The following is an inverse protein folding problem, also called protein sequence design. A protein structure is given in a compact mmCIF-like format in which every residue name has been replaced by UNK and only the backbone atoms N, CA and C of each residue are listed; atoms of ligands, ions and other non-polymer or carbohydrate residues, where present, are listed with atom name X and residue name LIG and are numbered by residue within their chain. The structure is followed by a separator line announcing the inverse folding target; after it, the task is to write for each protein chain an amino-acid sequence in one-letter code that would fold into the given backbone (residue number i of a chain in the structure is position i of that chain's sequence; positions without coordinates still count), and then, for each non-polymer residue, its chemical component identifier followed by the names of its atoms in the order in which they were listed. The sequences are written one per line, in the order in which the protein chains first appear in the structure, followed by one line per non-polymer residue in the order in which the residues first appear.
data_IF_807681176565
#
_entry.id   IF_807681176565
#
_cell.length_a   1.000
_cell.length_b   1.000
_cell.length_c   1.000
_cell.angle_alpha   90.00
_cell.angle_beta   90.00
_cell.angle_gamma   90.00
#
_symmetry.space_group_name_H-M   'P 1'
#
loop_
_entity.id
_entity.type
_entity.pdbx_description
1 polymer ?
#
# COMPACT_ATOMS: atom_id res chain seq x y z
N UNK A 1 -5.61 11.90 -3.35
CA UNK A 1 -6.39 11.85 -4.54
C UNK A 1 -5.75 10.90 -5.31
N UNK A 2 -6.34 10.15 -5.70
CA UNK A 2 -6.57 8.75 -7.01
C UNK A 2 -5.43 9.07 -8.09
N UNK A 3 -4.78 8.08 -8.79
CA UNK A 3 -4.26 8.67 -10.20
C UNK A 3 -4.75 8.17 -10.87
N UNK A 4 -5.63 9.39 -11.86
CA UNK A 4 -6.69 8.92 -12.71
C UNK A 4 -5.33 8.47 -14.20
N UNK A 5 -4.34 8.13 -13.86
CA UNK A 5 -3.49 7.59 -15.13
C UNK A 5 -3.92 5.81 -14.72
N UNK A 6 -4.25 5.96 -13.59
CA UNK A 6 -4.23 3.82 -13.20
C UNK A 6 -5.69 3.55 -12.85
N UNK A 7 -6.34 4.52 -12.94
CA UNK A 7 -8.03 4.43 -12.39
C UNK A 7 -8.58 5.72 -12.81
N UNK A 8 -9.62 5.14 -13.60
CA UNK A 8 -10.78 6.01 -14.55
C UNK A 8 -11.54 6.59 -13.19
N UNK A 9 -11.91 8.01 -13.15
CA UNK A 9 -13.09 8.17 -12.14
C UNK A 9 -14.49 8.43 -12.93
N UNK A 10 -14.99 8.32 -11.82
CA UNK A 10 -16.50 8.17 -12.69
C UNK A 10 -17.52 9.14 -12.55
N UNK A 11 -16.63 10.53 -11.57
CA UNK A 11 -17.56 11.60 -11.35
C UNK A 11 -17.01 12.79 -12.34
N UNK A 12 -17.25 13.88 -11.70
CA UNK A 12 -17.70 14.15 -10.34
C UNK A 12 -19.66 14.22 -10.30
N UNK A 13 -19.68 13.46 -9.02
CA UNK A 13 -21.30 12.98 -8.95
C UNK A 13 -21.43 13.88 -7.50
N UNK A 14 -22.58 14.58 -7.19
CA UNK A 14 -23.32 15.02 -6.25
C UNK A 14 -23.62 13.40 -4.63
N UNK A 15 -23.21 14.03 -3.30
CA UNK A 15 -22.99 13.37 -2.14
C UNK A 15 -24.32 12.84 -2.46
N UNK A 16 -25.45 12.97 -2.29
CA UNK A 16 -26.76 12.32 -2.27
C UNK A 16 -27.12 11.19 -2.86
N UNK A 17 -26.91 11.51 -4.37
CA UNK A 17 -27.26 10.78 -5.62
C UNK A 17 -25.77 9.34 -5.31
N UNK A 18 -24.44 10.07 -4.64
CA UNK A 18 -23.75 8.67 -4.46
C UNK A 18 -24.21 7.71 -3.32
N UNK A 19 -24.52 7.83 -2.47
CA UNK A 19 -24.85 7.33 -1.76
C UNK A 19 -26.27 6.57 -1.82
N UNK A 20 -27.59 7.50 -2.49
CA UNK A 20 -28.41 6.58 -2.85
C UNK A 20 -28.12 5.25 -4.13
N UNK A 21 -26.87 5.46 -4.72
CA UNK A 21 -26.66 5.03 -6.13
C UNK A 21 -26.31 3.54 -5.16
N UNK A 22 -25.64 3.15 -4.10
CA UNK A 22 -24.69 2.70 -3.56
C UNK A 22 -25.95 2.11 -2.72
N UNK A 23 -27.17 2.24 -2.81
CA UNK A 23 -28.03 1.85 -1.93
C UNK A 23 -27.90 2.17 -0.32
N UNK A 24 -27.69 3.43 0.01
CA UNK A 24 -27.69 4.25 1.59
C UNK A 24 -28.52 5.47 1.38
N UNK A 25 -29.61 5.39 0.53
CA UNK A 25 -30.42 6.45 0.93
C UNK A 25 -30.75 7.02 2.20
N UNK A 26 -31.07 6.50 3.21
CA UNK A 26 -30.86 6.23 4.81
C UNK A 26 -30.20 7.56 5.27
N UNK A 27 -28.46 7.50 4.88
CA UNK A 27 -27.88 8.29 5.28
C UNK A 27 -28.33 9.95 4.43
N UNK A 28 -28.70 10.34 3.42
CA UNK A 28 -29.30 11.27 2.75
C UNK A 28 -29.97 12.38 3.75
N UNK A 29 -31.08 11.77 4.31
CA UNK A 29 -31.67 12.84 5.06
C UNK A 29 -30.68 13.49 6.11
N UNK A 30 -29.33 12.97 6.76
CA UNK A 30 -28.81 13.36 7.65
C UNK A 30 -27.73 14.58 7.32
N UNK A 31 -27.34 14.84 5.71
CA UNK A 31 -26.51 14.95 5.32
C UNK A 31 -26.79 16.88 5.26
N UNK A 32 -25.55 17.99 5.64
CA UNK A 32 -26.24 19.09 5.68
C UNK A 32 -25.91 19.65 4.31
N UNK A 33 -25.45 18.91 3.11
CA UNK A 33 -25.13 19.45 2.07
C UNK A 33 -25.44 18.52 0.68
N UNK A 34 -26.85 17.80 0.71
CA UNK A 34 -26.21 16.29 -0.26
C UNK A 34 -26.27 16.74 -1.63
N UNK A 35 -26.07 17.71 -1.97
CA UNK A 35 -26.06 18.41 -3.64
C UNK A 35 -24.52 18.38 -3.46
N UNK A 36 -23.74 18.31 -2.54
CA UNK A 36 -22.23 18.82 -2.90
C UNK A 36 -21.53 18.23 -3.87
N UNK A 37 -20.39 18.23 -4.30
CA UNK A 37 -19.80 17.95 -5.70
C UNK A 37 -18.57 16.97 -4.86
N UNK A 38 -18.78 15.81 -4.76
CA UNK A 38 -17.62 14.77 -4.63
C UNK A 38 -16.75 14.31 -5.86
N UNK A 39 -15.62 14.97 -5.68
CA UNK A 39 -14.55 14.69 -6.53
C UNK A 39 -13.68 14.01 -6.78
N UNK A 40 -13.66 13.08 -5.65
CA UNK A 40 -12.61 12.07 -5.16
C UNK A 40 -12.57 11.50 -4.07
N UNK A 41 -11.76 10.57 -3.71
CA UNK A 41 -11.20 10.20 -2.11
C UNK A 41 -10.11 10.34 -1.74
N UNK A 42 -9.49 10.61 -0.80
CA UNK A 42 -8.39 10.77 0.02
C UNK A 42 -7.58 10.26 1.09
N UNK A 43 -6.61 10.29 1.60
CA UNK A 43 -6.13 9.69 2.68
C UNK A 43 -6.49 11.20 3.73
N UNK A 44 -6.62 11.00 5.22
CA UNK A 44 -7.00 11.54 5.96
C UNK A 44 -6.38 13.24 5.94
N UNK A 45 -4.87 12.79 5.71
CA UNK A 45 -3.93 13.89 5.78
C UNK A 45 -3.92 14.63 4.15
N UNK A 46 -4.39 14.09 3.10
CA UNK A 46 -4.04 14.51 1.79
C UNK A 46 -5.44 15.36 1.15
N UNK A 47 -6.73 15.25 2.18
CA UNK A 47 -7.99 14.96 1.22
C UNK A 47 -8.22 17.14 1.50
N UNK A 48 -8.88 16.87 0.22
CA UNK A 48 -9.26 18.06 -0.08
C UNK A 48 -10.82 18.56 -0.12
N UNK A 49 -11.18 19.79 -0.48
CA UNK A 49 -12.59 19.77 0.29
C UNK A 49 -13.68 18.92 -0.70
N UNK A 50 -13.36 18.63 -1.90
CA UNK A 50 -14.23 18.01 -2.54
C UNK A 50 -14.32 16.47 -2.60
N UNK A 51 -13.05 16.13 -1.47
CA UNK A 51 -13.06 14.76 -1.49
C UNK A 51 -13.44 13.91 -0.32
N UNK A 52 -13.89 12.74 -0.22
CA UNK A 52 -13.96 11.66 0.87
C UNK A 52 -12.79 11.29 1.11
N UNK A 53 -12.61 11.88 2.76
CA UNK A 53 -11.84 10.68 3.83
C UNK A 53 -12.63 9.95 4.37
N UNK A 54 -12.13 8.87 4.82
CA UNK A 54 -12.67 7.68 5.99
C UNK A 54 -12.25 8.01 7.38
N UNK A 55 -12.49 7.67 8.13
CA UNK A 55 -12.20 6.93 9.80
C UNK A 55 -13.19 6.15 10.33
N UNK A 56 -12.57 4.86 10.65
CA UNK A 56 -13.53 3.96 11.05
C UNK A 56 -13.26 3.77 12.86
N UNK A 57 -11.69 3.85 13.38
CA UNK A 57 -11.34 3.39 14.33
C UNK A 57 -11.06 4.76 14.87
N UNK A 58 -10.72 4.91 16.33
CA UNK A 58 -10.73 5.67 17.34
C UNK A 58 -9.22 6.45 17.45
N UNK A 59 -8.30 5.41 16.98
CA UNK A 59 -6.68 5.71 16.83
C UNK A 59 -6.32 7.00 15.38
N UNK A 60 -7.58 7.21 14.61
CA UNK A 60 -7.34 7.95 13.65
C UNK A 60 -8.33 9.19 14.11
N UNK A 61 -8.78 9.74 15.26
CA UNK A 61 -9.06 11.26 15.37
C UNK A 61 -8.42 12.32 15.92
N UNK A 62 -7.11 12.16 16.05
CA UNK A 62 -5.81 12.81 15.60
C UNK A 62 -5.95 13.47 14.09
N UNK A 63 -5.57 12.82 13.89
CA UNK A 63 -5.96 12.62 11.85
C UNK A 63 -6.77 13.41 11.29
N UNK A 64 -8.01 12.93 11.79
CA UNK A 64 -9.25 13.27 11.26
C UNK A 64 -9.93 14.97 11.73
N UNK A 65 -9.27 15.23 12.89
CA UNK A 65 -9.80 16.89 13.56
C UNK A 65 -8.54 17.43 12.40
N UNK A 66 -7.28 17.13 12.12
CA UNK A 66 -6.77 18.03 11.15
C UNK A 66 -7.05 17.95 10.25
N UNK A 67 -7.47 17.69 9.31
CA UNK A 67 -8.07 16.91 7.85
C UNK A 67 -8.85 17.94 7.36
N UNK A 68 -8.13 18.10 6.00
CA UNK A 68 -8.54 19.26 5.30
C UNK A 68 -10.21 18.69 4.49
N UNK A 69 -10.68 17.75 4.31
CA UNK A 69 -11.55 17.20 4.02
C UNK A 69 -12.75 18.09 4.19
N UNK A 70 -13.72 17.47 2.63
CA UNK A 70 -14.62 18.59 2.97
C UNK A 70 -16.07 17.57 2.90
N UNK A 71 -15.51 16.20 2.64
CA UNK A 71 -16.57 14.96 3.08
C UNK A 71 -15.51 14.18 4.13
N UNK A 72 -16.16 13.63 5.41
CA UNK A 72 -15.57 12.48 5.80
C UNK A 72 -16.75 11.60 6.41
N UNK A 73 -16.32 10.21 6.12
CA UNK A 73 -17.36 8.96 6.22
C UNK A 73 -16.59 8.24 7.74
N UNK A 74 -17.30 8.39 8.48
CA UNK A 74 -16.65 7.96 10.15
C UNK A 74 -17.94 7.11 10.46
N UNK A 75 -17.37 6.74 11.44
CA UNK A 75 -17.97 5.64 12.63
C UNK A 75 -18.83 6.88 14.01
N UNK A 76 -20.00 6.58 14.02
CA UNK A 76 -20.75 7.53 15.06
C UNK A 76 -19.87 8.17 16.28
N UNK A 77 -18.57 7.36 16.87
CA UNK A 77 -17.75 7.55 18.01
C UNK A 77 -17.23 8.24 18.07
N UNK A 78 -16.72 8.55 15.95
CA UNK A 78 -16.14 10.14 16.11
C UNK A 78 -16.78 11.47 14.83
N UNK A 79 -18.07 11.51 15.19
CA UNK A 79 -18.90 12.23 14.52
C UNK A 79 -18.24 13.94 15.19
N UNK A 80 -17.94 14.10 16.71
CA UNK A 80 -17.20 15.22 17.52
C UNK A 80 -16.03 15.47 16.72
N UNK A 81 -14.81 14.67 16.51
CA UNK A 81 -13.83 14.59 16.18
C UNK A 81 -13.61 15.04 14.46
N UNK A 82 -15.06 15.19 14.10
CA UNK A 82 -14.48 15.70 12.37
C UNK A 82 -14.42 17.03 12.16
N UNK A 83 -13.46 17.39 11.40
CA UNK A 83 -13.66 18.92 10.82
C UNK A 83 -14.39 19.94 10.81
N UNK A 84 -14.35 21.22 11.34
CA UNK A 84 -15.22 21.92 11.34
C UNK A 84 -15.55 22.41 9.96
N UNK A 85 -17.03 21.95 9.74
CA UNK A 85 -17.62 22.70 8.19
C UNK A 85 -17.21 21.31 7.33
N UNK A 86 -16.72 20.29 7.75
CA UNK A 86 -17.22 19.09 6.94
C UNK A 86 -18.55 18.88 7.02
N UNK A 87 -18.81 18.08 5.59
CA UNK A 87 -19.84 17.25 5.44
C UNK A 87 -19.54 16.09 6.60
N UNK A 88 -20.46 15.49 7.65
CA UNK A 88 -20.60 14.67 8.07
C UNK A 88 -20.73 13.50 7.77
N UNK A 89 -20.46 11.77 6.93
CA UNK A 89 -21.39 10.95 6.76
C UNK A 89 -21.26 9.98 8.32
N UNK A 90 -22.03 9.27 9.07
CA UNK A 90 -22.01 8.73 10.01
C UNK A 90 -22.68 7.22 9.87
N UNK A 91 -21.99 6.10 9.84
CA UNK A 91 -22.34 4.83 9.93
C UNK A 91 -21.66 4.08 10.39
N UNK A 92 -22.54 3.16 10.78
CA UNK A 92 -21.82 1.72 11.46
C UNK A 92 -21.29 0.84 11.11
N UNK A 93 -21.32 0.78 9.26
CA UNK A 93 -20.80 0.06 8.02
C UNK A 93 -19.47 0.79 7.70
N UNK A 94 -19.33 1.46 8.22
CA UNK A 94 -18.46 2.59 7.69
C UNK A 94 -17.03 2.11 6.71
N UNK A 95 -16.47 0.67 6.78
CA UNK A 95 -16.10 0.13 5.96
C UNK A 95 -16.55 -0.27 4.72
N UNK A 96 -17.65 -1.20 4.69
CA UNK A 96 -18.51 -1.76 3.61
C UNK A 96 -18.91 -0.26 2.85
N UNK A 97 -19.86 0.49 3.48
CA UNK A 97 -19.85 1.96 2.38
C UNK A 97 -18.90 2.61 1.91
N UNK A 98 -17.58 2.36 2.80
CA UNK A 98 -16.46 2.96 1.94
C UNK A 98 -15.91 2.42 0.74
N UNK A 99 -16.30 0.63 0.85
CA UNK A 99 -15.93 -0.05 -0.27
C UNK A 99 -17.05 0.12 -1.51
N UNK A 100 -17.81 0.78 -1.10
CA UNK A 100 -18.80 0.49 -2.04
C UNK A 100 -18.94 2.32 -3.03
N UNK A 101 -18.61 3.27 -1.95
CA UNK A 101 -17.86 4.48 -2.82
C UNK A 101 -16.93 4.52 -3.55
N UNK A 102 -16.10 3.17 -3.14
CA UNK A 102 -14.81 3.35 -4.14
C UNK A 102 -15.12 2.51 -5.42
N UNK A 103 -15.80 1.66 -5.45
CA UNK A 103 -16.52 1.02 -6.27
C UNK A 103 -17.19 1.57 -7.32
N UNK A 104 -18.10 2.61 -6.79
CA UNK A 104 -19.14 3.64 -7.64
C UNK A 104 -18.61 4.84 -8.36
N UNK A 105 -17.08 5.24 -7.33
CA UNK A 105 -16.10 6.16 -8.17
C UNK A 105 -15.46 5.82 -9.42
N UNK A 106 -14.73 4.53 -8.76
CA UNK A 106 -13.43 3.92 -9.35
C UNK A 106 -14.45 2.71 -9.99
N UNK A 107 -14.76 2.08 -11.28
CA UNK A 107 -15.23 0.80 -11.45
C UNK A 107 -14.55 -0.15 -11.51
N UNK A 108 -14.92 -1.68 -11.39
CA UNK A 108 -13.73 -2.91 -11.06
C UNK A 108 -13.38 -2.73 -12.52
N UNK A 109 -13.74 -2.78 -13.65
CA UNK A 109 -13.49 -2.74 -14.85
C UNK A 109 -12.27 -2.04 -15.87
N UNK A 110 -12.37 -0.94 -14.94
CA UNK A 110 -11.04 0.10 -14.64
C UNK A 110 -10.03 -0.22 -14.25
N UNK A 111 -10.02 -0.91 -13.49
CA UNK A 111 -8.86 -1.66 -12.31
C UNK A 111 -7.95 -2.39 -12.46
N UNK A 112 -8.00 -2.79 -13.93
CA UNK A 112 -7.50 -4.06 -14.61
C UNK A 112 -5.89 -4.19 -14.50
N UNK A 113 -6.17 -6.01 -13.92
CA UNK A 113 -4.50 -5.87 -13.24
C UNK A 113 -3.56 -6.13 -14.12
N UNK A 114 -3.73 -6.23 -15.52
CA UNK A 114 -2.79 -6.43 -16.72
C UNK A 114 -3.03 -5.78 -17.82
N UNK A 115 -2.48 -4.23 -18.19
CA UNK A 115 -2.29 -3.63 -19.12
C UNK A 115 -3.60 -3.72 -19.39
N UNK A 116 -4.54 -3.30 -18.95
CA UNK A 116 -6.03 -2.62 -18.92
C UNK A 116 -6.02 -1.77 -20.11
N UNK A 117 -6.44 -2.16 -21.06
CA UNK A 117 -6.74 -1.28 -22.16
C UNK A 117 -7.31 0.34 -21.75
N UNK A 118 -6.28 0.75 -21.46
CA UNK A 118 -6.62 2.52 -20.68
C UNK A 118 -6.87 2.91 -22.55
N UNK A 119 -7.55 3.09 -23.37
CA UNK A 119 -7.47 3.02 -24.90
C UNK A 119 -7.62 5.14 -24.50
N UNK A 120 -8.07 5.51 -23.30
CA UNK A 120 -8.61 6.96 -23.32
C UNK A 120 -6.65 7.53 -22.86
N UNK A 121 -5.83 6.77 -22.83
CA UNK A 121 -4.35 7.49 -22.59
C UNK A 121 -3.75 7.16 -23.92
N UNK A 122 -2.40 8.33 -23.85
CA UNK A 122 -2.08 8.49 -25.13
C UNK A 122 -0.94 7.10 -25.18
N UNK A 123 -0.45 6.74 -26.66
CA UNK A 123 0.58 6.25 -26.99
C UNK A 123 1.89 6.17 -25.68
N UNK A 124 2.51 4.98 -25.87
CA UNK A 124 3.31 5.15 -24.93
C UNK A 124 4.51 6.41 -25.79
N UNK A 125 5.46 6.52 -24.46
CA UNK A 125 6.46 8.10 -24.76
C UNK A 125 7.91 6.96 -24.48
N UNK A 126 8.65 6.32 -25.48
CA UNK A 126 10.08 5.85 -24.81
C UNK A 126 10.95 6.82 -25.80
N UNK A 127 11.98 7.35 -24.57
CA UNK A 127 13.02 8.00 -24.90
C UNK A 127 13.96 7.42 -25.76
N UNK A 128 15.09 8.11 -26.35
CA UNK A 128 15.96 7.18 -27.16
C UNK A 128 16.70 6.31 -26.56
N UNK A 129 17.33 5.18 -26.71
CA UNK A 129 18.45 4.27 -26.36
C UNK A 129 18.22 3.03 -25.07
N UNK A 130 16.18 3.62 -25.34
CA UNK A 130 15.79 2.14 -24.44
C UNK A 130 15.80 0.98 -25.17
N UNK A 131 16.33 -0.21 -24.55
CA UNK A 131 16.11 -1.43 -25.54
C UNK A 131 14.97 -2.48 -25.02
N UNK A 132 14.28 -2.86 -25.27
CA UNK A 132 12.85 -3.87 -24.97
C UNK A 132 13.16 -5.01 -25.66
N UNK A 133 13.34 -6.28 -24.82
CA UNK A 133 13.66 -7.38 -24.71
C UNK A 133 12.28 -7.75 -25.82
N UNK A 134 12.64 -9.21 -26.69
CA UNK A 134 11.33 -10.01 -26.44
C UNK A 134 10.35 -9.87 -25.89
N UNK A 135 8.98 -9.50 -26.81
CA UNK A 135 8.02 -9.85 -25.86
C UNK A 135 7.30 -9.31 -24.68
N UNK A 136 7.77 -8.21 -24.83
CA UNK A 136 7.59 -6.80 -23.92
C UNK A 136 6.42 -6.14 -24.27
N UNK A 137 5.18 -6.22 -23.37
CA UNK A 137 4.31 -5.89 -23.27
C UNK A 137 4.25 -4.33 -22.69
N UNK A 138 3.78 -3.03 -23.21
CA UNK A 138 4.17 -2.18 -23.19
C UNK A 138 2.26 -1.44 -23.48
N UNK A 139 1.74 -1.26 -21.91
CA UNK A 139 0.28 -0.33 -21.82
C UNK A 139 0.58 1.32 -22.26
N UNK A 140 -0.67 1.69 -22.51
CA UNK A 140 -1.23 2.95 -22.88
C UNK A 140 -0.41 3.90 -22.05
N UNK A 141 -0.10 5.45 -22.28
CA UNK A 141 0.26 6.09 -21.27
C UNK A 141 1.81 6.20 -20.46
N UNK A 142 2.24 4.71 -21.05
CA UNK A 142 3.62 4.63 -20.07
C UNK A 142 4.57 5.55 -20.72
N UNK A 143 5.70 5.76 -19.55
CA UNK A 143 6.73 7.02 -20.24
C UNK A 143 7.82 6.09 -19.47
N UNK A 144 8.84 5.88 -20.15
CA UNK A 144 9.98 5.31 -20.17
C UNK A 144 11.78 6.23 -20.43
N UNK A 145 12.01 6.43 -19.71
CA UNK A 145 13.32 6.94 -19.78
C UNK A 145 14.75 6.75 -20.48
N UNK A 146 15.89 7.48 -21.36
CA UNK A 146 16.52 6.88 -21.60
C UNK A 146 17.66 6.24 -20.97
N UNK A 147 18.12 5.30 -21.78
CA UNK A 147 19.28 4.60 -21.68
C UNK A 147 18.55 2.85 -20.21
N UNK A 148 17.08 3.10 -20.52
CA UNK A 148 16.43 1.90 -19.91
C UNK A 148 16.28 0.74 -20.86
N UNK A 149 16.93 -0.57 -19.90
CA UNK A 149 16.96 -2.00 -20.56
C UNK A 149 15.79 -2.77 -19.92
N UNK A 150 14.88 -3.22 -21.00
CA UNK A 150 14.01 -3.98 -20.45
C UNK A 150 13.42 -5.62 -20.86
N UNK A 151 14.37 -6.64 -19.50
CA UNK A 151 13.92 -7.99 -20.23
C UNK A 151 12.90 -8.56 -21.03
N UNK A 152 13.23 -9.72 -21.46
CA UNK A 152 11.91 -10.70 -22.44
C UNK A 152 11.40 -10.66 -21.55
N UNK A 153 10.01 -10.98 -21.95
CA UNK A 153 8.56 -11.27 -21.28
C UNK A 153 7.79 -10.45 -19.68
N UNK A 154 8.67 -9.13 -20.06
CA UNK A 154 8.24 -8.13 -18.80
C UNK A 154 6.82 -7.15 -19.73
N UNK A 155 6.47 -7.12 -18.93
CA UNK A 155 4.71 -6.33 -18.45
C UNK A 155 4.63 -5.12 -18.15
N UNK A 156 4.74 -3.82 -18.67
CA UNK A 156 4.70 -2.41 -18.28
C UNK A 156 2.57 -2.04 -18.40
N UNK A 157 2.43 -2.17 -17.65
CA UNK A 157 0.90 -1.50 -17.12
C UNK A 157 0.68 -0.31 -17.67
N UNK A 158 -0.39 0.32 -18.01
CA UNK A 158 -0.65 1.75 -18.57
C UNK A 158 -0.58 2.32 -17.30
N UNK A 159 -0.03 3.57 -17.94
CA UNK A 159 0.13 4.93 -17.63
C UNK A 159 1.46 4.67 -16.01
N UNK A 160 1.73 3.20 -16.25
CA UNK A 160 3.53 3.23 -15.92
C UNK A 160 4.00 4.33 -16.01
N UNK A 161 5.42 5.07 -15.36
CA UNK A 161 6.64 5.94 -15.28
C UNK A 161 8.08 5.18 -15.38
N UNK A 162 8.66 4.90 -15.98
CA UNK A 162 10.17 4.54 -15.64
C UNK A 162 11.06 5.44 -15.39
N UNK A 163 11.88 5.99 -14.88
CA UNK A 163 12.78 7.04 -15.07
C UNK A 163 14.09 6.47 -15.91
N UNK A 164 15.15 7.27 -15.90
CA UNK A 164 16.79 6.64 -16.21
C UNK A 164 17.70 5.58 -16.58
N UNK A 165 18.14 5.20 -17.09
CA UNK A 165 19.27 3.89 -16.73
C UNK A 165 18.64 2.92 -15.88
N UNK A 166 17.70 2.54 -15.71
CA UNK A 166 16.65 1.36 -15.36
C UNK A 166 17.07 0.02 -15.98
N UNK A 167 17.14 -1.35 -14.80
CA UNK A 167 17.54 -2.42 -15.46
C UNK A 167 15.93 -3.08 -15.16
N UNK A 168 15.46 -3.40 -15.95
CA UNK A 168 14.10 -4.27 -15.82
C UNK A 168 14.33 -5.65 -16.00
N UNK A 169 14.52 -6.34 -15.06
CA UNK A 169 14.46 -7.97 -15.39
C UNK A 169 13.50 -8.66 -16.23
N UNK A 170 13.87 -10.02 -16.69
CA UNK A 170 12.81 -10.70 -17.26
C UNK A 170 11.56 -11.10 -16.57
N UNK A 171 10.26 -11.14 -17.14
CA UNK A 171 8.94 -11.53 -16.45
C UNK A 171 8.95 -10.41 -14.95
N UNK A 172 9.40 -9.42 -15.52
CA UNK A 172 8.68 -8.21 -14.24
C UNK A 172 7.74 -8.38 -15.07
N UNK A 173 6.49 -7.84 -13.72
CA UNK A 173 5.20 -6.49 -14.07
C UNK A 173 5.48 -5.91 -13.56
N UNK A 174 5.15 -4.26 -13.60
CA UNK A 174 4.99 -3.37 -13.59
C UNK A 174 3.43 -2.80 -13.91
N UNK A 175 2.30 -2.23 -12.20
CA UNK A 175 1.13 -1.82 -12.25
C UNK A 175 0.99 -0.72 -11.51
N UNK A 176 0.02 0.79 -11.42
CA UNK A 176 -0.11 1.59 -10.65
C UNK A 176 1.21 1.62 -10.10
N UNK A 177 2.26 2.29 -10.57
CA UNK A 177 3.91 2.48 -10.65
C UNK A 177 4.43 3.08 -10.90
N UNK A 178 5.29 4.28 -10.35
CA UNK A 178 6.47 4.96 -10.87
C UNK A 178 7.79 4.82 -10.38
N UNK A 179 8.40 4.85 -10.96
CA UNK A 179 10.21 4.30 -10.87
C UNK A 179 11.12 5.62 -11.40
N UNK A 180 11.91 5.97 -10.04
CA UNK A 180 12.85 6.76 -10.36
C UNK A 180 14.19 6.31 -11.18
N UNK A 181 14.92 6.98 -11.23
CA UNK A 181 16.08 6.36 -12.14
C UNK A 181 17.30 5.45 -11.68
N UNK A 182 17.59 4.81 -12.50
CA UNK A 182 18.40 4.07 -12.21
C UNK A 182 18.40 2.67 -10.98
N UNK A 183 17.17 2.91 -11.19
CA UNK A 183 15.99 1.19 -10.43
C UNK A 183 16.56 -0.01 -11.27
N UNK A 184 16.92 -0.63 -10.31
CA UNK A 184 17.23 -2.35 -11.18
C UNK A 184 16.30 -3.13 -10.40
N UNK A 185 15.63 -4.16 -11.16
CA UNK A 185 14.42 -4.85 -10.82
C UNK A 185 15.32 -6.26 -11.11
N UNK A 186 15.19 -7.11 -10.68
CA UNK A 186 15.80 -8.52 -10.71
C UNK A 186 14.42 -9.73 -11.48
N UNK A 187 15.26 -10.50 -12.53
CA UNK A 187 13.73 -11.06 -12.78
C UNK A 187 12.55 -11.80 -11.70
N UNK A 188 11.55 -12.03 -12.54
CA UNK A 188 10.23 -11.90 -11.83
C UNK A 188 9.70 -10.77 -10.84
N UNK A 189 10.10 -9.68 -10.79
CA UNK A 189 9.80 -9.06 -9.36
C UNK A 189 8.22 -8.23 -9.50
N UNK A 190 7.18 -8.13 -8.80
CA UNK A 190 6.00 -7.87 -9.09
C UNK A 190 5.86 -5.89 -8.06
N UNK A 191 6.13 -4.99 -8.97
CA UNK A 191 5.17 -3.50 -8.14
C UNK A 191 3.89 -3.10 -8.38
N UNK A 192 3.09 -3.08 -7.66
CA UNK A 192 2.14 -2.34 -7.81
C UNK A 192 0.57 -3.36 -7.73
N UNK A 193 1.31 -4.53 -7.65
CA UNK A 193 -0.40 -5.45 -7.18
C UNK A 193 -0.98 -5.26 -6.31
N UNK A 194 -2.12 -5.50 -6.10
CA UNK A 194 -3.32 -4.88 -5.07
C UNK A 194 -3.03 -5.49 -3.65
N UNK A 195 -3.19 -4.64 -2.83
CA UNK A 195 -3.02 -4.96 -1.44
C UNK A 195 -3.96 -5.83 -1.16
N UNK A 196 -3.16 -6.54 0.10
CA UNK A 196 -4.44 -7.44 0.74
C UNK A 196 -5.31 -7.30 1.88
N UNK A 197 -6.52 -6.44 1.00
CA UNK A 197 -7.74 -5.72 2.14
C UNK A 197 -9.01 -6.41 1.29
N UNK A 198 -9.13 -6.84 2.59
CA UNK A 198 -10.30 -7.84 2.75
C UNK A 198 -11.72 -7.29 4.01
N UNK A 199 -12.50 -7.35 3.49
CA UNK A 199 -13.62 -7.43 4.45
C UNK A 199 -14.43 -8.69 5.18
N UNK A 200 -14.72 -9.06 6.50
CA UNK A 200 -14.51 -10.63 6.88
C UNK A 200 -16.68 -9.96 6.79
N UNK A 201 -17.01 -10.94 5.65
CA UNK A 201 -18.61 -10.88 6.27
C UNK A 201 -19.36 -12.50 6.92
N UNK A 202 -18.45 -13.41 7.32
CA UNK A 202 -18.47 -14.39 8.28
C UNK A 202 -18.86 -15.34 7.01
N UNK A 203 -19.00 -15.37 5.85
CA UNK A 203 -19.63 -16.62 5.04
C UNK A 203 -18.78 -16.11 3.68
N UNK A 204 -18.53 -14.67 3.27
CA UNK A 204 -18.07 -14.05 1.90
C UNK A 204 -16.98 -13.41 2.36
N UNK A 205 -15.61 -13.17 1.90
CA UNK A 205 -14.77 -12.12 2.06
C UNK A 205 -15.08 -11.12 1.26
N UNK A 206 -15.10 -9.79 1.63
CA UNK A 206 -15.29 -8.48 0.05
C UNK A 206 -14.25 -8.20 0.26
N UNK A 207 -13.79 -7.96 -1.20
CA UNK A 207 -12.20 -6.89 -1.37
C UNK A 207 -12.31 -5.82 -1.13
N UNK A 208 -10.93 -5.19 -0.65
CA UNK A 208 -11.84 -3.20 -0.81
C UNK A 208 -10.90 -2.65 -1.92
N UNK A 209 -11.33 -2.10 -2.64
CA UNK A 209 -10.28 -1.51 -3.72
C UNK A 209 -9.14 -1.13 -3.70
N UNK A 210 -7.91 -1.48 -4.19
CA UNK A 210 -6.70 -0.71 -3.88
C UNK A 210 -6.52 0.00 -4.95
N UNK A 211 -6.84 1.84 -4.46
CA UNK A 211 -6.90 2.36 -5.38
C UNK A 211 -4.80 3.23 -5.50
N UNK A 212 -4.11 2.92 -4.84
CA UNK A 212 -3.31 3.87 -4.54
C UNK A 212 -1.79 3.40 -5.67
N UNK A 213 -1.04 3.70 -5.21
CA UNK A 213 0.51 3.41 -6.36
C UNK A 213 1.23 2.70 -5.62
N UNK A 214 2.38 2.33 -5.96
CA UNK A 214 4.05 1.70 -5.80
C UNK A 214 4.68 2.73 -5.76
N UNK A 215 5.98 3.61 -5.42
CA UNK A 215 6.67 4.36 -6.35
C UNK A 215 7.60 3.95 -5.29
N UNK A 216 9.15 3.66 -6.43
CA UNK A 216 10.06 3.47 -6.26
C UNK A 216 11.25 4.22 -6.39
N UNK A 217 11.87 5.05 -5.72
CA UNK A 217 12.77 6.18 -5.84
C UNK A 217 14.16 5.72 -6.25
N UNK A 218 14.73 6.59 -6.59
CA UNK A 218 16.15 6.36 -7.53
C UNK A 218 16.86 5.65 -6.77
N UNK A 219 17.84 4.58 -7.37
CA UNK A 219 18.88 4.10 -6.92
C UNK A 219 18.46 2.50 -6.02
N UNK A 220 17.07 2.43 -6.12
CA UNK A 220 16.46 0.85 -5.72
C UNK A 220 16.89 -0.04 -6.24
N UNK A 221 17.54 -1.25 -5.75
CA UNK A 221 17.79 -2.14 -6.27
C UNK A 221 16.23 -3.22 -5.47
N UNK A 222 15.87 -3.98 -6.12
CA UNK A 222 14.66 -5.54 -5.59
C UNK A 222 15.20 -6.48 -6.32
N UNK A 223 15.22 -7.81 -5.70
CA UNK A 223 15.66 -9.01 -5.83
C UNK A 223 14.91 -9.74 -6.66
N UNK A 224 15.00 -11.25 -6.99
CA UNK A 224 14.14 -11.51 -7.85
C UNK A 224 13.10 -12.10 -7.14
N UNK A 225 11.70 -12.03 -7.98
CA UNK A 225 10.50 -12.92 -7.19
C UNK A 225 9.98 -11.97 -6.04
N UNK A 226 10.22 -10.92 -5.76
CA UNK A 226 9.97 -10.06 -4.68
C UNK A 226 8.76 -8.85 -5.10
N UNK A 227 7.94 -8.73 -4.03
CA UNK A 227 6.57 -8.77 -4.51
C UNK A 227 6.38 -7.12 -3.96
N UNK A 228 5.65 -5.91 -4.13
CA UNK A 228 5.61 -4.73 -3.58
C UNK A 228 3.89 -4.33 -4.17
N UNK A 229 3.44 -4.32 -2.95
CA UNK A 229 1.74 -3.88 -3.50
C UNK A 229 1.70 -2.72 -3.02
N UNK A 230 0.81 -2.38 -4.24
CA UNK A 230 0.59 -0.67 -4.09
C UNK A 230 -0.65 -0.46 -2.93
N UNK A 231 -0.25 1.04 -2.74
CA UNK A 231 -1.08 1.05 -1.29
C UNK A 231 -2.87 1.46 -1.70
N UNK A 232 -3.78 1.14 -0.51
CA UNK A 232 -5.09 0.88 -0.41
C UNK A 232 -5.70 2.46 -1.38
N UNK A 233 -5.36 4.09 -0.65
CA UNK A 233 -5.66 4.68 -1.69
C UNK A 233 -4.29 5.72 -1.64
N UNK A 234 -3.12 5.67 -0.69
CA UNK A 234 -2.09 6.67 -0.39
C UNK A 234 -0.99 5.63 -1.15
N UNK A 235 0.05 5.98 -0.98
CA UNK A 235 1.25 5.19 -1.97
C UNK A 235 2.01 3.94 -0.90
N UNK A 236 2.58 3.41 -1.10
CA UNK A 236 3.26 2.22 -1.06
C UNK A 236 5.30 2.61 -1.64
N UNK A 237 5.55 3.11 -0.44
CA UNK A 237 7.18 3.91 -1.48
C UNK A 237 8.20 3.04 -0.97
N UNK A 238 9.44 2.73 -1.75
CA UNK A 238 10.65 2.20 -1.25
C UNK A 238 11.71 3.25 -1.75
N UNK A 239 12.18 3.68 -0.74
CA UNK A 239 13.66 4.73 -0.29
C UNK A 239 13.86 5.16 -1.05
N UNK A 240 14.68 6.01 -1.67
CA UNK A 240 16.26 6.15 -2.44
C UNK A 240 17.44 5.21 -2.18
N UNK A 241 17.84 4.55 -2.64
CA UNK A 241 18.98 3.54 -2.34
C UNK A 241 19.10 2.54 -1.89
N UNK A 242 17.74 1.89 -1.51
CA UNK A 242 17.12 1.01 -0.47
C UNK A 242 17.31 -0.53 -2.10
N UNK A 243 17.93 -1.67 -0.84
CA UNK A 243 18.32 -2.38 -1.23
C UNK A 243 17.61 -3.57 -0.89
N UNK A 244 16.14 -4.21 -1.30
CA UNK A 244 15.69 -5.91 -1.21
C UNK A 244 16.24 -6.35 -1.54
N UNK A 245 16.11 -7.97 -0.88
CA UNK A 245 16.46 -9.03 -1.75
C UNK A 245 15.45 -9.99 -2.76
N UNK A 246 16.18 -11.43 -2.17
CA UNK A 246 15.30 -12.14 -3.08
C UNK A 246 13.95 -12.57 -2.42
N UNK A 247 12.56 -12.59 -2.78
CA UNK A 247 11.63 -13.22 -1.90
C UNK A 247 11.07 -12.29 -1.02
N UNK A 248 11.03 -10.77 -1.11
CA UNK A 248 10.36 -10.15 -0.20
C UNK A 248 9.07 -9.82 -0.36
N UNK A 249 8.42 -9.86 0.54
CA UNK A 249 7.14 -9.47 0.46
C UNK A 249 7.22 -7.95 1.29
N UNK A 250 6.18 -6.70 0.43
CA UNK A 250 6.15 -5.45 1.50
C UNK A 250 4.80 -4.78 0.69
N UNK A 251 3.87 -5.23 2.15
CA UNK A 251 2.65 -5.26 1.99
C UNK A 251 2.06 -3.73 1.68
N UNK A 252 1.01 -3.26 1.17
CA UNK A 252 0.42 -2.44 1.27
C UNK A 252 0.40 -0.80 1.82
N UNK A 253 0.53 0.54 1.36
CA UNK A 253 0.56 1.68 2.76
C UNK A 253 2.26 1.96 3.33
N UNK A 254 2.79 0.53 2.55
CA UNK A 254 4.28 0.72 3.95
C UNK A 254 5.54 1.64 2.82
N UNK A 255 6.13 2.47 4.22
CA UNK A 255 6.77 3.33 3.58
C UNK A 255 8.45 3.03 4.36
N UNK A 256 9.34 2.90 3.16
CA UNK A 256 10.48 2.26 3.59
C UNK A 256 11.34 3.52 2.87
N UNK A 257 12.36 3.59 4.27
CA UNK A 257 13.26 4.51 3.87
C UNK A 257 14.42 4.20 3.09
N UNK A 258 15.43 5.61 3.01
CA UNK A 258 16.28 5.64 2.14
C UNK A 258 17.39 4.54 2.82
N UNK A 259 18.51 4.05 1.59
CA UNK A 259 19.13 3.19 2.00
C UNK A 259 19.18 1.99 3.03
N UNK A 260 17.92 1.66 3.01
CA UNK A 260 17.30 0.10 3.71
C UNK A 260 17.72 -0.95 3.01
N UNK A 261 18.39 -1.96 3.94
CA UNK A 261 18.98 -3.49 3.86
C UNK A 261 17.86 -4.17 4.21
N UNK A 262 16.83 -4.71 3.38
CA UNK A 262 16.14 -5.87 3.68
C UNK A 262 16.29 -7.06 3.09
N UNK A 263 17.33 -8.46 3.87
CA UNK A 263 17.04 -9.80 3.13
C UNK A 263 16.27 -10.53 2.51
N UNK A 264 16.34 -11.67 1.88
CA UNK A 264 15.59 -12.26 1.69
C UNK A 264 14.69 -12.72 2.56
N UNK A 265 13.28 -12.97 1.89
CA UNK A 265 12.32 -14.15 2.84
C UNK A 265 11.31 -13.14 3.89
N UNK A 266 12.17 -11.74 4.00
CA UNK A 266 11.26 -10.66 5.63
C UNK A 266 9.89 -10.23 3.83
N UNK A 267 9.17 -10.38 5.24
CA UNK A 267 7.54 -9.90 4.96
C UNK A 267 7.44 -8.76 6.31
N UNK A 268 6.68 -7.83 5.04
CA UNK A 268 6.17 -6.36 5.93
C UNK A 268 5.09 -6.24 5.30
N UNK A 269 4.15 -6.59 6.66
CA UNK A 269 2.56 -6.40 6.79
C UNK A 269 2.61 -4.88 6.05
N UNK A 270 1.21 -4.77 5.64
CA UNK A 270 0.50 -3.39 5.65
C UNK A 270 0.70 -1.98 6.58
N UNK A 271 0.59 -1.00 5.61
CA UNK A 271 1.03 0.29 6.64
C UNK A 271 2.63 0.35 7.82
N UNK A 272 3.37 -0.81 7.46
CA UNK A 272 4.47 -0.61 8.03
C UNK A 272 5.25 0.73 7.65
N UNK A 273 5.64 1.07 8.71
CA UNK A 273 7.18 2.12 8.21
C UNK A 273 8.28 1.87 9.05
N UNK A 274 9.68 1.37 7.78
CA UNK A 274 10.72 1.47 8.36
C UNK A 274 11.64 2.52 7.86
N UNK A 275 12.04 3.19 8.91
CA UNK A 275 12.96 4.34 8.79
C UNK A 275 14.05 4.59 7.96
N UNK A 276 14.82 5.62 7.65
CA UNK A 276 16.30 5.27 7.04
C UNK A 276 17.30 4.49 7.86
N UNK A 277 17.84 3.91 6.54
CA UNK A 277 19.46 3.19 6.87
C UNK A 277 19.19 1.88 7.91
N UNK A 278 18.02 0.94 7.82
CA UNK A 278 17.28 -0.01 8.83
C UNK A 278 17.68 -0.89 8.21
N UNK A 279 18.23 -2.39 8.88
CA UNK A 279 18.64 -3.51 8.17
C UNK A 279 17.66 -4.43 9.17
N UNK A 280 17.14 -5.02 7.86
CA UNK A 280 16.53 -6.32 8.42
C UNK A 280 16.60 -7.50 7.80
N UNK A 281 17.72 -8.40 8.60
CA UNK A 281 17.74 -9.83 7.99
C UNK A 281 16.85 -10.72 7.40
N UNK A 282 17.61 -12.05 7.18
CA UNK A 282 16.24 -12.72 6.39
C UNK A 282 15.08 -13.70 7.40
N UNK A 283 14.09 -13.01 6.71
CA UNK A 283 13.09 -13.77 6.94
C UNK A 283 12.35 -13.06 8.32
N UNK A 284 12.43 -11.95 8.54
CA UNK A 284 11.76 -11.09 9.72
C UNK A 284 10.26 -10.64 9.07
N UNK A 285 9.64 -10.51 9.89
CA UNK A 285 8.18 -10.46 9.80
C UNK A 285 7.97 -9.11 10.31
N UNK A 286 7.01 -8.52 10.21
CA UNK A 286 6.38 -7.36 10.77
C UNK A 286 5.08 -7.24 11.07
N UNK A 287 4.22 -7.02 12.11
CA UNK A 287 2.67 -6.75 12.40
C UNK A 287 2.40 -5.53 11.16
N UNK A 288 1.31 -5.75 10.94
CA UNK A 288 0.97 -4.26 10.09
C UNK A 288 0.86 -3.03 11.37
N UNK A 289 1.10 -1.45 10.78
CA UNK A 289 0.77 -0.33 11.46
C UNK A 289 1.78 -0.48 12.33
N UNK A 290 2.93 -0.14 12.57
CA UNK A 290 4.39 0.01 13.22
C UNK A 290 5.31 0.59 12.51
N UNK A 291 6.18 1.21 13.50
CA UNK A 291 7.53 2.02 13.18
C UNK A 291 8.68 1.52 13.99
N UNK A 292 9.67 1.21 12.52
CA UNK A 292 10.98 0.74 12.88
C UNK A 292 12.07 1.78 12.76
N UNK A 293 12.36 2.53 13.85
CA UNK A 293 13.52 3.61 13.61
C UNK A 293 14.95 3.62 13.17
N UNK A 294 15.27 4.85 13.01
CA UNK A 294 16.51 4.90 12.26
C UNK A 294 17.31 4.17 11.96
N UNK A 295 18.35 3.75 11.63
CA UNK A 295 19.87 2.94 11.85
C UNK A 295 19.45 1.86 12.60
N UNK A 296 18.13 0.75 12.91
CA UNK A 296 17.86 0.03 13.80
C UNK A 296 18.42 -1.27 12.78
N UNK A 297 18.46 -2.61 13.81
CA UNK A 297 19.19 -3.54 12.83
C UNK A 297 18.30 -4.36 13.65
N UNK A 298 17.75 -5.72 13.02
CA UNK A 298 16.52 -6.52 13.29
C UNK A 298 17.45 -8.03 12.73
N UNK A 299 17.54 -8.51 12.96
CA UNK A 299 18.15 -9.83 13.45
C UNK A 299 17.23 -10.59 12.49
N UNK A 300 17.67 -11.79 11.79
CA UNK A 300 17.16 -12.88 11.19
C UNK A 300 15.88 -13.46 11.82
N UNK A 301 14.61 -13.91 10.92
CA UNK A 301 13.95 -14.52 12.11
C UNK A 301 13.01 -13.58 12.98
N UNK A 302 13.26 -12.45 13.11
CA UNK A 302 12.43 -11.99 14.15
C UNK A 302 11.40 -11.68 13.80
N UNK A 303 10.07 -11.58 14.73
CA UNK A 303 9.14 -11.13 14.56
C UNK A 303 8.70 -9.23 15.59
N UNK A 304 8.88 -8.59 14.55
CA UNK A 304 8.50 -7.67 14.81
C UNK A 304 6.88 -6.79 15.02
N UNK A 305 6.66 -6.85 16.56
CA UNK A 305 4.97 -6.71 16.78
C UNK A 305 4.93 -4.91 17.38
N UNK A 306 5.40 -4.34 17.81
CA UNK A 306 4.96 -3.16 18.02
C UNK A 306 6.04 -1.66 17.45
N UNK A 307 6.19 -0.99 17.74
CA UNK A 307 6.64 0.12 17.53
C UNK A 307 8.36 0.37 18.03
N UNK A 308 9.29 0.52 17.32
CA UNK A 308 10.72 0.56 18.19
C UNK A 308 11.37 1.70 17.81
N UNK A 309 12.66 2.36 19.00
CA UNK A 309 13.12 3.62 18.67
C UNK A 309 14.06 3.68 17.38
N UNK A 310 14.75 4.83 17.00
CA UNK A 310 16.28 4.60 16.58
C UNK A 310 17.31 3.87 16.78
N UNK A 311 17.97 3.20 16.63
CA UNK A 311 19.13 2.63 16.94
C UNK A 311 19.09 1.37 17.61
N UNK A 312 17.56 0.76 17.50
CA UNK A 312 17.08 -0.22 18.59
C UNK A 312 17.73 -1.64 17.47
N UNK A 313 18.50 -2.34 18.19
CA UNK A 313 18.95 -3.90 18.31
C UNK A 313 18.16 -5.17 18.35
N UNK A 314 17.25 -5.93 17.27
CA UNK A 314 16.49 -6.64 17.75
C UNK A 314 16.74 -7.75 17.37
N UNK A 315 16.42 -8.81 17.74
CA UNK A 315 16.43 -10.24 17.58
C UNK A 315 15.72 -11.07 18.22
N UNK A 316 15.13 -12.36 18.18
CA UNK A 316 13.82 -13.43 18.26
C UNK A 316 14.20 -15.10 17.15
N UNK A 317 14.40 -15.97 17.53
CA UNK A 317 14.12 -17.54 17.50
C UNK A 317 15.59 -17.00 16.70
N UNK A 318 16.58 -17.10 17.65
CA UNK A 318 18.27 -17.58 17.20
C UNK A 318 17.74 -19.67 17.20
N UNK A 319 18.77 -20.34 16.64
CA UNK A 319 19.11 -21.66 16.34
C UNK A 319 19.85 -21.95 17.62
N UNK A 320 19.42 -23.10 18.02
CA UNK A 320 19.73 -23.51 19.59
C UNK A 320 20.21 -25.10 19.35
N UNK A 321 20.77 -25.92 19.73
CA UNK A 321 21.13 -27.51 20.42
C UNK A 321 19.86 -27.86 20.24
N UNK A 322 18.79 -28.87 19.83
CA UNK A 322 17.94 -29.40 20.14
C UNK A 322 17.72 -29.98 21.43
N UNK A 323 18.23 -30.63 21.96
CA UNK A 323 18.38 -30.51 23.72
C UNK A 323 18.33 -29.21 24.52
N UNK A 324 19.33 -28.14 24.13
CA UNK A 324 18.61 -26.72 24.49
C UNK A 324 17.55 -26.43 24.80
N UNK A 325 17.11 -26.43 23.15
CA UNK A 325 15.55 -25.72 22.81
C UNK A 325 14.58 -26.52 23.78
N UNK A 326 14.78 -27.86 23.64
CA UNK A 326 13.45 -28.82 24.66
C UNK A 326 13.68 -28.76 25.82
N UNK A 327 14.80 -28.17 26.77
CA UNK A 327 15.26 -28.17 28.01
C UNK A 327 14.44 -26.42 28.36
N UNK A 328 15.20 -25.72 27.72
CA UNK A 328 14.10 -24.01 27.71
C UNK A 328 12.42 -24.24 27.62
N UNK A 329 12.07 -25.01 26.71
CA UNK A 329 10.80 -24.93 26.39
C UNK A 329 10.27 -25.70 27.86
N UNK A 330 10.70 -27.10 27.48
CA UNK A 330 10.14 -27.08 29.09
C UNK A 330 10.16 -26.50 30.52
N UNK A 331 11.08 -25.78 30.89
CA UNK A 331 11.30 -24.92 31.85
C UNK A 331 9.94 -23.73 32.11
N UNK A 332 10.07 -23.37 30.99
CA UNK A 332 8.43 -22.39 30.52
C UNK A 332 7.50 -22.73 30.39
N UNK A 333 7.11 -24.28 30.31
CA UNK A 333 6.28 -24.82 30.48
C UNK A 333 5.61 -25.56 32.03
N UNK A 334 6.81 -25.02 32.94
CA UNK A 334 6.59 -25.30 34.13
C UNK A 334 6.60 -24.46 35.30
N UNK A 335 7.04 -22.87 34.75
CA UNK A 335 6.95 -21.75 35.13
C UNK A 335 5.15 -21.52 34.69
N UNK A 336 4.54 -21.39 33.54
CA UNK A 336 3.64 -21.61 33.23
C UNK A 336 1.98 -22.04 34.10
N UNK A 337 2.68 -23.04 34.52
CA UNK A 337 1.50 -24.07 35.24
C UNK A 337 1.69 -23.87 36.72
N UNK A 338 3.10 -23.18 37.41
CA UNK A 338 2.82 -23.31 38.79
C UNK A 338 2.26 -21.71 39.10
N UNK A 339 2.16 -20.66 38.46
CA UNK A 339 1.13 -19.37 38.58
C UNK A 339 -0.14 -19.39 39.02
N UNK A 340 -0.79 -20.93 38.19
CA UNK A 340 -1.76 -21.10 38.59
C UNK A 340 -2.54 -21.83 40.13
N UNK A 341 -1.53 -21.70 40.98
CA UNK A 341 -1.64 -21.78 42.35
C UNK A 341 -1.41 -20.39 43.43
N UNK A 342 -2.42 -19.62 43.33
CA UNK A 342 -2.53 -18.39 43.99
C UNK A 342 -3.69 -18.06 44.16
#
# INVERSE_FOLDING_TARGET
MVDTRFHRFAGPVQLGALLASIGREDLVPGLSQPDYLVTGVSELELAGLGEIAFAAHPSYASELRQSSAGIVLVSPNLVDDAPKGAIVVATTGTHNVFADILDALYPSNTRSIIAGLREDLAEPLIEADVYLGANVAVGQGVEIGRGTVIGANAVIGAGVTIGRNCVIGANVTLECAHLGNGVVLHPGVRIGTEGFGWLDHGRTNRKIPQLGRAIIQDRVEIGANSTIDRGALGDTVIGEGTKVDNLVQIGHNCKIGRNCLIAAMSGLSGSTIVEDSVLLGGGVGTSGHLRIGTRSVVHGRAAVTKDWPADSKLAGAPAQDIKDFWRELAIMRKLTKGEKRG
#
